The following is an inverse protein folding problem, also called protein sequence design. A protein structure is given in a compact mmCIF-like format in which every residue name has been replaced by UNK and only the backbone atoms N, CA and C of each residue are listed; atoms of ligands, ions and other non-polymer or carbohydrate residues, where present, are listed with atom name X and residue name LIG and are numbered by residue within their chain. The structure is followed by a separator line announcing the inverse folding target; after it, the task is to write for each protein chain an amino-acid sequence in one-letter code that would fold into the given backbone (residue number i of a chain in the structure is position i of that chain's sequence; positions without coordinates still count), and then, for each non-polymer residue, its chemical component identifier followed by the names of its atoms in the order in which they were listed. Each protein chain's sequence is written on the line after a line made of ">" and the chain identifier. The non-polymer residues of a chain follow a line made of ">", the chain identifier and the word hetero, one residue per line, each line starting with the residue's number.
data_IF_336820163501
#
_entry.id   IF_336820163501
#
_cell.length_a   1.000
_cell.length_b   1.000
_cell.length_c   1.000
_cell.angle_alpha   90.00
_cell.angle_beta   90.00
_cell.angle_gamma   90.00
#
_symmetry.space_group_name_H-M   'P 1'
#
loop_
_entity.id
_entity.type
_entity.pdbx_description
1 polymer ?
#
# COMPACT_ATOMS: atom_id res chain seq x y z
N UNK A 1 3.95 2.29 55.51
CA UNK A 1 4.01 2.67 54.04
C UNK A 1 5.20 3.38 53.54
N UNK A 2 6.22 2.56 52.88
CA UNK A 2 6.90 3.39 52.24
C UNK A 2 6.52 4.18 50.32
N UNK A 3 6.68 5.14 50.76
CA UNK A 3 6.65 6.16 49.65
C UNK A 3 7.73 6.48 49.16
N UNK A 4 8.46 5.41 48.10
CA UNK A 4 9.43 5.69 46.94
C UNK A 4 9.21 6.96 46.46
N UNK A 5 10.25 7.60 47.14
CA UNK A 5 10.56 9.38 46.59
C UNK A 5 11.10 8.86 45.32
N UNK A 6 11.01 8.39 44.55
CA UNK A 6 11.63 8.32 42.70
C UNK A 6 12.14 9.76 42.73
N UNK A 7 13.30 9.78 42.59
CA UNK A 7 14.12 10.87 42.31
C UNK A 7 13.98 11.61 41.04
N UNK A 8 14.22 12.99 40.20
CA UNK A 8 13.58 13.64 39.17
C UNK A 8 14.24 13.37 37.94
N UNK A 9 15.48 12.44 38.38
CA UNK A 9 16.34 11.85 37.38
C UNK A 9 15.37 10.47 37.04
N UNK A 10 14.69 10.11 37.87
CA UNK A 10 14.14 8.54 37.63
C UNK A 10 12.83 9.12 36.70
N UNK A 11 11.59 10.01 37.06
CA UNK A 11 10.84 10.49 35.99
C UNK A 11 11.10 10.56 35.06
N UNK A 12 12.18 10.97 34.52
CA UNK A 12 12.81 11.78 33.11
C UNK A 12 13.05 10.18 32.47
N UNK A 13 13.80 9.08 33.58
CA UNK A 13 13.77 7.76 32.69
C UNK A 13 12.65 7.15 32.16
N UNK A 14 11.50 7.10 33.29
CA UNK A 14 10.29 6.35 32.73
C UNK A 14 9.84 6.92 31.50
N UNK A 15 9.94 8.75 31.18
CA UNK A 15 9.04 9.64 30.63
C UNK A 15 9.47 8.90 28.93
N UNK A 16 11.28 9.12 29.40
CA UNK A 16 11.59 8.78 27.88
C UNK A 16 11.62 7.19 27.59
N UNK A 17 11.56 6.16 28.58
CA UNK A 17 11.26 4.67 27.95
C UNK A 17 9.85 4.71 27.58
N UNK A 18 8.44 5.36 28.11
CA UNK A 18 7.56 5.29 27.60
C UNK A 18 6.94 6.04 26.27
N UNK A 19 8.07 6.84 26.05
CA UNK A 19 8.49 7.64 24.49
C UNK A 19 8.86 6.31 23.61
N UNK A 20 9.60 5.87 23.74
CA UNK A 20 10.42 5.14 23.25
C UNK A 20 9.57 3.66 22.87
N UNK A 21 8.52 3.50 24.09
CA UNK A 21 7.66 2.17 23.68
C UNK A 21 6.75 2.33 22.76
N UNK A 22 6.27 3.65 22.76
CA UNK A 22 5.04 4.01 21.63
C UNK A 22 5.74 4.34 20.42
N UNK A 23 6.52 4.99 20.16
CA UNK A 23 7.32 4.91 18.74
C UNK A 23 7.80 3.49 18.07
N UNK A 24 8.36 2.44 19.18
CA UNK A 24 8.52 1.05 18.41
C UNK A 24 7.22 0.23 18.30
N UNK A 25 5.94 0.19 19.06
CA UNK A 25 5.05 -0.01 18.78
C UNK A 25 4.77 0.93 17.40
N UNK A 26 4.55 1.43 17.31
CA UNK A 26 3.85 2.15 15.94
C UNK A 26 4.34 2.12 14.20
N UNK A 27 5.84 1.83 14.23
CA UNK A 27 6.49 1.39 13.77
C UNK A 27 6.18 -0.22 13.17
N UNK A 28 6.03 -0.96 13.89
CA UNK A 28 5.66 -2.39 13.37
C UNK A 28 4.11 -2.63 13.03
N UNK A 29 3.07 -1.48 14.06
CA UNK A 29 1.77 -1.47 13.36
C UNK A 29 1.85 -0.79 11.44
N UNK A 30 2.67 0.21 11.18
CA UNK A 30 2.70 0.60 9.75
C UNK A 30 3.30 -0.76 9.11
N UNK A 31 4.12 -1.54 9.43
CA UNK A 31 5.14 -2.44 8.56
C UNK A 31 3.71 -3.80 8.37
N UNK A 32 3.43 -4.03 9.20
CA UNK A 32 2.39 -5.32 9.07
C UNK A 32 1.42 -5.16 7.78
N UNK A 33 0.75 -3.78 8.44
CA UNK A 33 -0.62 -3.43 7.62
C UNK A 33 -0.29 -3.33 6.35
N UNK A 34 1.14 -3.03 5.92
CA UNK A 34 1.21 -2.70 4.72
C UNK A 34 2.90 -4.39 3.79
N UNK A 35 1.98 -5.37 4.41
CA UNK A 35 2.44 -6.79 4.17
C UNK A 35 2.10 -7.05 3.04
N UNK A 36 2.66 -7.77 1.69
CA UNK A 36 2.34 -8.31 0.55
C UNK A 36 0.89 -9.30 0.69
N UNK A 37 0.32 -8.94 -0.43
CA UNK A 37 -0.53 -9.67 -0.69
C UNK A 37 -1.10 -10.00 -1.60
N UNK A 38 -2.61 -10.81 -1.60
CA UNK A 38 -2.64 -11.78 -3.11
C UNK A 38 -4.02 -10.81 -3.49
N UNK A 39 -3.81 -11.05 -4.96
CA UNK A 39 -4.98 -10.25 -5.59
C UNK A 39 -5.21 -11.18 -6.96
N UNK A 40 -5.97 -11.82 -6.41
CA UNK A 40 -6.58 -13.15 -7.70
C UNK A 40 -5.27 -13.56 -8.40
N UNK A 41 -4.81 -13.71 -9.42
CA UNK A 41 -3.79 -14.40 -10.30
C UNK A 41 -2.10 -13.43 -9.88
N UNK A 42 -2.80 -12.14 -9.20
CA UNK A 42 -1.21 -11.85 -8.91
C UNK A 42 -0.94 -12.17 -7.22
N UNK A 43 0.03 -12.82 -7.08
CA UNK A 43 0.30 -13.25 -5.60
C UNK A 43 1.14 -12.72 -4.99
N UNK A 44 1.30 -12.31 -4.11
CA UNK A 44 2.58 -11.70 -3.06
C UNK A 44 2.68 -10.16 -3.82
N UNK A 45 1.72 -9.23 -3.83
CA UNK A 45 1.83 -7.99 -4.29
C UNK A 45 2.04 -7.12 -3.38
N UNK A 46 3.04 -6.39 -3.97
CA UNK A 46 3.36 -5.17 -2.42
C UNK A 46 3.48 -4.00 -3.29
N UNK A 47 4.30 -2.94 -2.37
CA UNK A 47 4.40 -1.94 -3.02
C UNK A 47 5.09 -1.62 -4.36
N UNK A 48 4.48 -0.88 -5.39
CA UNK A 48 3.35 0.53 -5.46
C UNK A 48 2.61 0.09 -5.02
N UNK A 49 2.02 -1.10 -5.37
CA UNK A 49 0.61 -1.46 -5.59
C UNK A 49 -0.20 -1.65 -4.32
N UNK A 50 -1.69 -1.51 -4.02
CA UNK A 50 -2.51 -1.32 -2.87
C UNK A 50 -3.68 -1.67 -3.30
N UNK A 51 -4.59 -1.87 -1.97
CA UNK A 51 -6.04 -2.28 -2.18
C UNK A 51 -6.42 -1.71 -1.03
N UNK A 52 -7.75 -0.85 -1.35
CA UNK A 52 -8.96 -0.77 -0.03
C UNK A 52 -9.34 -2.02 0.46
N UNK A 53 -9.28 -2.99 -0.01
CA UNK A 53 -9.81 -4.32 0.25
C UNK A 53 -9.03 -4.93 1.60
N UNK A 54 -9.48 -5.67 2.49
CA UNK A 54 -8.74 -6.25 3.46
C UNK A 54 -8.19 -5.65 4.68
N UNK A 55 -8.67 -4.40 4.68
CA UNK A 55 -8.57 -3.14 5.67
C UNK A 55 -7.10 -2.25 5.19
N UNK A 56 -6.73 -2.37 4.03
CA UNK A 56 -5.71 -1.99 4.32
C UNK A 56 -5.50 -0.15 3.54
N UNK A 57 -4.40 0.19 4.55
CA UNK A 57 -4.83 1.54 4.04
C UNK A 57 -4.06 2.24 3.37
N UNK A 58 -4.59 3.09 2.73
CA UNK A 58 -3.96 3.97 1.40
C UNK A 58 -2.71 4.51 1.30
N UNK A 59 -2.38 4.57 2.48
CA UNK A 59 -0.33 4.64 2.39
C UNK A 59 0.50 3.83 2.52
N UNK A 60 0.09 2.08 2.00
CA UNK A 60 0.50 0.94 1.67
C UNK A 60 0.72 1.08 0.45
N UNK A 61 0.62 1.94 -0.14
CA UNK A 61 0.67 2.30 -2.20
C UNK A 61 1.19 3.20 -2.37
N UNK A 62 1.48 3.73 -3.39
CA UNK A 62 2.23 5.06 -4.34
C UNK A 62 1.64 5.47 -4.62
N UNK A 63 1.66 7.01 -4.65
CA UNK A 63 0.44 7.86 -4.96
C UNK A 63 -1.32 7.55 -5.22
N UNK A 64 -1.36 7.59 -4.32
CA UNK A 64 -2.71 7.14 -3.64
C UNK A 64 -3.93 6.46 -4.91
N UNK A 65 -4.73 7.14 -5.78
CA UNK A 65 -5.25 6.05 -6.62
C UNK A 65 -4.56 5.78 -7.85
N UNK A 66 -3.18 6.08 -8.45
CA UNK A 66 -2.53 5.21 -9.68
C UNK A 66 -1.75 3.53 -9.48
N UNK A 67 -1.80 3.36 -7.95
CA UNK A 67 -1.40 2.52 -8.23
C UNK A 67 -2.22 1.45 -7.28
N UNK A 68 -3.78 1.62 -7.04
CA UNK A 68 -4.83 1.26 -6.71
C UNK A 68 -5.22 -0.15 -7.37
N UNK A 69 -4.79 -1.57 -7.24
CA UNK A 69 -5.71 -2.48 -7.49
C UNK A 69 -6.90 -2.68 -6.95
N UNK A 70 -7.95 -3.11 -7.77
CA UNK A 70 -9.75 -3.54 -7.36
C UNK A 70 -9.70 -5.32 -7.41
N UNK A 71 -9.60 -5.72 -6.73
CA UNK A 71 -9.38 -7.13 -6.95
C UNK A 71 -11.02 -7.82 -6.51
N UNK A 72 -10.70 -9.11 -8.19
CA UNK A 72 -12.62 -9.38 -8.22
C UNK A 72 -12.32 -10.81 -8.33
N UNK A 73 -13.47 -11.56 -7.78
CA UNK A 73 -13.19 -12.88 -7.81
C UNK A 73 -13.01 -13.27 -9.22
N UNK A 74 -12.59 -14.04 -9.43
CA UNK A 74 -12.36 -14.62 -10.53
C UNK A 74 -12.12 -13.78 -11.84
N UNK A 75 -11.67 -13.06 -11.48
CA UNK A 75 -11.15 -11.36 -13.12
C UNK A 75 -9.86 -10.76 -12.74
N UNK A 76 -9.27 -11.05 -13.82
CA UNK A 76 -7.93 -10.21 -13.30
C UNK A 76 -8.13 -8.76 -12.93
N UNK A 77 -6.99 -8.59 -11.88
CA UNK A 77 -7.17 -6.89 -10.52
C UNK A 77 -7.23 -6.03 -11.86
N UNK A 78 -7.89 -4.82 -11.16
CA UNK A 78 -8.69 -3.61 -12.47
C UNK A 78 -7.01 -2.17 -11.78
N UNK A 79 -6.80 -1.62 -12.56
CA UNK A 79 -6.35 -0.55 -12.02
C UNK A 79 -6.79 1.21 -12.97
N UNK A 80 -6.66 1.94 -12.75
CA UNK A 80 -7.26 3.09 -12.95
C UNK A 80 -5.54 3.68 -13.68
N UNK A 81 -5.89 4.36 -15.13
CA UNK A 81 -4.43 5.09 -15.24
C UNK A 81 -5.32 5.89 -16.13
N UNK A 82 -4.92 7.35 -16.31
CA UNK A 82 -5.50 8.28 -17.50
C UNK A 82 -7.14 8.35 -17.59
N UNK A 83 -8.11 8.04 -16.04
CA UNK A 83 -9.17 8.07 -15.86
C UNK A 83 -10.02 6.78 -16.82
N UNK A 84 -8.97 6.22 -17.11
CA UNK A 84 -9.26 4.74 -18.14
C UNK A 84 -9.12 3.48 -17.51
N UNK A 85 -9.68 2.17 -17.27
CA UNK A 85 -9.73 1.00 -16.75
C UNK A 85 -9.30 0.10 -16.92
N UNK A 86 -8.14 -0.99 -16.51
CA UNK A 86 -6.82 -1.16 -16.92
C UNK A 86 -6.84 -2.92 -16.01
N UNK A 87 -7.05 -3.93 -17.12
CA UNK A 87 -7.06 -5.23 -16.49
C UNK A 87 -5.67 -5.38 -16.07
N UNK A 88 -4.86 -5.69 -14.90
CA UNK A 88 -3.70 -6.04 -14.85
C UNK A 88 -3.61 -7.65 -14.81
N UNK A 89 -2.35 -7.87 -16.08
CA UNK A 89 -2.49 -9.52 -16.46
C UNK A 89 -1.04 -10.11 -15.92
N UNK A 90 -0.68 -8.94 -16.41
CA UNK A 90 0.72 -9.95 -15.31
C UNK A 90 2.21 -8.86 -14.95
N UNK A 91 2.70 -8.98 -13.74
CA UNK A 91 3.39 -8.23 -13.30
C UNK A 91 4.73 -9.20 -13.46
N UNK A 92 6.02 -8.80 -13.82
CA UNK A 92 7.56 -9.09 -13.81
C UNK A 92 8.06 -8.94 -12.86
N UNK A 93 8.47 -8.65 -11.76
CA UNK A 93 8.93 -7.82 -10.61
C UNK A 93 10.63 -8.21 -10.87
N UNK A 94 11.40 -8.92 -11.38
CA UNK A 94 12.35 -8.98 -11.66
C UNK A 94 12.94 -7.80 -12.17
N UNK A 95 12.17 -7.33 -14.00
CA UNK A 95 12.56 -6.42 -14.20
C UNK A 95 11.46 -4.77 -14.55
N UNK A 96 10.75 -4.65 -13.28
CA UNK A 96 9.91 -4.01 -13.15
C UNK A 96 9.10 -3.84 -14.18
N UNK A 97 8.36 -4.74 -14.82
CA UNK A 97 7.68 -5.00 -16.21
C UNK A 97 5.95 -5.09 -15.63
N UNK A 98 5.41 -3.99 -16.06
CA UNK A 98 3.54 -4.29 -16.12
C UNK A 98 2.94 -4.79 -17.21
N UNK A 99 2.36 -5.97 -17.03
CA UNK A 99 1.21 -6.03 -18.48
C UNK A 99 -0.14 -5.82 -17.96
N UNK A 100 -0.68 -4.51 -18.69
CA UNK A 100 -2.08 -4.47 -18.92
C UNK A 100 -2.39 -4.24 -19.72
N UNK A 101 -4.28 -4.79 -20.02
CA UNK A 101 -5.39 -4.72 -20.91
C UNK A 101 -5.98 -3.81 -20.83
N UNK A 102 -6.50 -3.11 -21.26
CA UNK A 102 -7.62 -1.90 -21.25
C UNK A 102 -9.28 -2.90 -21.54
N UNK A 103 -9.35 -2.28 -20.56
CA UNK A 103 -11.57 -2.60 -19.91
C UNK A 103 -12.10 -2.00 -21.12
N UNK A 104 -12.62 -2.74 -22.12
CA UNK A 104 -13.38 -2.41 -23.29
C UNK A 104 -14.70 -1.94 -22.66
N UNK A 105 -15.31 -0.53 -23.34
CA UNK A 105 -16.31 -0.13 -23.02
C UNK A 105 -16.70 -0.17 -24.73
N UNK A 106 -18.20 0.02 -24.68
CA UNK A 106 -18.99 -0.34 -25.92
C UNK A 106 -18.82 0.61 -26.79
N UNK A 107 -18.57 1.65 -26.28
CA UNK A 107 -18.19 3.30 -26.50
C UNK A 107 -17.39 4.37 -27.35
N UNK A 108 -16.03 3.70 -26.28
CA UNK A 108 -14.88 4.23 -26.45
C UNK A 108 -14.10 4.03 -27.32
N UNK A 109 -13.40 5.15 -27.87
CA UNK A 109 -12.26 4.97 -29.41
C UNK A 109 -11.02 5.13 -28.14
N UNK A 110 -9.58 4.26 -28.39
CA UNK A 110 -8.82 3.84 -28.05
C UNK A 110 -7.87 5.32 -27.57
N UNK A 111 -7.64 5.79 -26.39
CA UNK A 111 -7.26 7.05 -26.09
C UNK A 111 -5.88 7.00 -25.68
N UNK A 112 -4.86 7.70 -26.45
CA UNK A 112 -3.37 7.25 -25.80
C UNK A 112 -2.98 7.38 -24.24
N UNK A 113 -2.54 6.58 -23.73
CA UNK A 113 -2.18 6.88 -22.27
C UNK A 113 -0.88 7.88 -21.96
N UNK A 114 -1.06 8.61 -21.96
CA UNK A 114 -0.23 9.83 -21.38
C UNK A 114 0.21 9.66 -20.16
N UNK A 115 1.50 8.70 -19.76
CA UNK A 115 1.97 8.36 -18.56
C UNK A 115 3.36 9.84 -18.63
N UNK A 116 2.78 11.05 -17.75
CA UNK A 116 3.88 12.03 -17.60
C UNK A 116 4.52 11.68 -16.95
N UNK A 117 5.78 10.60 -16.54
CA UNK A 117 6.74 10.49 -15.48
C UNK A 117 7.92 11.23 -16.22
N UNK A 118 8.05 12.70 -15.56
CA UNK A 118 9.68 13.03 -15.71
C UNK A 118 10.55 12.46 -14.65
N UNK A 119 11.65 11.71 -15.20
CA UNK A 119 12.99 11.69 -14.47
C UNK A 119 13.50 12.93 -13.85
#
# INVERSE_FOLDING_TARGET
>A
MDAFFLSPSSFSILFLLTIFQLSYAQDYFCFTSCAPFDCENLSNTSYPFWTDQYNRPSYCGYGDERYKLKCRQNQPPVMTLSSQEFYVLHLNRSHGLLTIKRVESNNTFPQPIYDKQCF
#
